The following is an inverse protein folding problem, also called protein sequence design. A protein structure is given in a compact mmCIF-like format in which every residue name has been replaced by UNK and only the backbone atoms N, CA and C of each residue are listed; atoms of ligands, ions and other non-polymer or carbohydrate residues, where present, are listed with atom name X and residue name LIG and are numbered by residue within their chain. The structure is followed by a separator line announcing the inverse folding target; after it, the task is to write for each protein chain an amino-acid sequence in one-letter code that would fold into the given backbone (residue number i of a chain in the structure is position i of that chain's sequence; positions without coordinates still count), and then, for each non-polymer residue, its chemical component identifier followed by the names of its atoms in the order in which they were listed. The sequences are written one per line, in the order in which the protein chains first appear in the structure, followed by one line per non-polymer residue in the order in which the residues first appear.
data_IF_745319103209
#
_entry.id   IF_745319103209
#
_cell.length_a   1.000
_cell.length_b   1.000
_cell.length_c   1.000
_cell.angle_alpha   90.00
_cell.angle_beta   90.00
_cell.angle_gamma   90.00
#
_symmetry.space_group_name_H-M   'P 1'
#
loop_
_entity.id
_entity.type
_entity.pdbx_description
1 polymer ?
#
# COMPACT_ATOMS: atom_id res chain seq x y z
N UNK A 1 -18.41 11.05 9.00
CA UNK A 1 -17.33 10.84 9.36
C UNK A 1 -17.18 10.30 10.74
N UNK A 2 -16.72 9.10 11.35
CA UNK A 2 -16.49 8.46 12.15
C UNK A 2 -16.01 8.72 13.56
N UNK A 3 -16.20 8.85 14.74
CA UNK A 3 -15.64 9.39 15.87
C UNK A 3 -15.18 7.98 16.85
N UNK A 4 -13.84 8.23 16.68
CA UNK A 4 -13.03 7.44 17.58
C UNK A 4 -12.90 7.92 19.01
N UNK A 5 -12.92 7.19 20.08
CA UNK A 5 -12.88 8.19 21.72
C UNK A 5 -11.36 7.37 21.68
N UNK A 6 -10.19 8.24 22.50
CA UNK A 6 -9.37 7.67 22.79
C UNK A 6 -9.11 8.42 23.92
N UNK A 7 -8.66 7.85 24.73
CA UNK A 7 -7.30 8.59 26.31
C UNK A 7 -6.21 8.43 26.46
N UNK A 8 -6.06 9.98 26.44
CA UNK A 8 -4.38 9.69 27.02
C UNK A 8 -3.53 8.81 28.10
N UNK A 9 -2.38 8.16 26.91
CA UNK A 9 -1.60 7.42 27.54
C UNK A 9 -0.82 7.89 28.61
N UNK A 10 -0.56 7.19 29.91
CA UNK A 10 0.28 8.11 31.01
C UNK A 10 2.05 6.93 30.42
N UNK A 11 2.85 7.66 30.15
CA UNK A 11 4.01 7.50 30.29
C UNK A 11 4.72 6.58 30.57
N UNK A 12 4.56 6.43 31.52
CA UNK A 12 4.78 5.47 32.17
C UNK A 12 4.58 3.85 32.68
N UNK A 13 3.93 3.75 31.74
CA UNK A 13 2.88 2.55 31.57
C UNK A 13 3.54 1.89 30.00
N UNK A 14 4.01 0.97 30.20
CA UNK A 14 4.86 -0.05 29.01
C UNK A 14 3.72 -0.29 28.12
N UNK A 15 3.71 -0.15 26.73
CA UNK A 15 2.71 -0.58 25.57
C UNK A 15 2.10 -1.99 25.63
N UNK A 16 3.57 -2.69 25.71
CA UNK A 16 3.24 -4.40 25.81
C UNK A 16 2.29 -4.49 27.35
N UNK A 17 1.88 -3.78 28.49
CA UNK A 17 1.30 -4.34 29.06
C UNK A 17 -0.15 -3.47 28.61
N UNK A 18 -0.07 -2.49 28.43
CA UNK A 18 -1.82 -1.86 27.78
C UNK A 18 -2.43 -2.92 26.81
N UNK A 19 -1.50 -3.47 25.84
CA UNK A 19 -1.37 -4.31 24.62
C UNK A 19 -2.72 -5.74 25.09
N UNK A 20 -1.83 -6.09 26.10
CA UNK A 20 -2.26 -7.42 27.02
C UNK A 20 -3.65 -7.08 27.79
N UNK A 21 -3.86 -5.66 28.63
CA UNK A 21 -5.15 -5.38 28.67
C UNK A 21 -6.36 -4.86 27.58
N UNK A 22 -6.05 -5.40 26.25
CA UNK A 22 -6.90 -4.69 25.59
C UNK A 22 -7.22 -3.43 24.80
N UNK A 23 -5.84 -2.77 24.37
CA UNK A 23 -5.57 -1.65 24.13
C UNK A 23 -4.63 -1.59 23.00
N UNK A 24 -5.07 -0.46 22.40
CA UNK A 24 -4.04 -0.36 21.00
C UNK A 24 -3.09 1.11 21.05
N UNK A 25 -1.94 1.15 21.29
CA UNK A 25 -1.03 2.75 21.53
C UNK A 25 -0.81 2.76 20.39
N UNK A 26 -1.15 4.38 20.36
CA UNK A 26 -0.93 5.38 19.21
C UNK A 26 -0.28 7.13 19.74
N UNK A 27 0.01 7.64 18.66
CA UNK A 27 0.66 9.08 19.13
C UNK A 27 -0.46 10.04 17.81
N UNK A 28 -0.84 11.00 18.45
CA UNK A 28 -1.63 12.07 17.91
C UNK A 28 -0.01 13.17 17.80
N UNK A 29 0.13 13.59 16.56
CA UNK A 29 1.10 14.52 16.34
C UNK A 29 0.74 15.40 15.01
N UNK A 30 0.95 16.81 14.96
CA UNK A 30 0.77 17.79 14.18
C UNK A 30 1.54 18.62 14.29
N UNK A 31 0.99 20.15 13.21
CA UNK A 31 1.82 21.45 13.45
C UNK A 31 1.18 22.16 14.77
N UNK A 32 -0.31 22.13 15.25
CA UNK A 32 -0.56 22.85 15.96
C UNK A 32 -0.46 22.15 17.40
N UNK A 33 -0.24 20.51 17.59
CA UNK A 33 0.18 20.17 18.40
C UNK A 33 1.68 20.30 19.02
N UNK A 34 1.98 21.21 20.30
CA UNK A 34 3.42 21.01 20.98
C UNK A 34 3.80 19.26 21.27
N UNK A 35 4.59 18.98 20.16
CA UNK A 35 5.26 17.29 20.51
C UNK A 35 4.37 16.45 19.93
N UNK A 36 3.94 15.50 20.79
CA UNK A 36 2.76 14.66 20.75
C UNK A 36 2.40 14.16 21.90
N UNK A 37 0.87 13.64 21.39
CA UNK A 37 -0.05 13.63 22.11
C UNK A 37 -0.07 11.70 22.27
N UNK A 38 0.51 11.25 23.31
CA UNK A 38 0.52 9.73 23.46
C UNK A 38 -1.02 9.47 23.54
N UNK A 39 -1.59 8.21 22.91
CA UNK A 39 -3.38 7.64 23.13
C UNK A 39 -2.99 6.20 23.23
N UNK A 40 -4.33 6.35 24.15
CA UNK A 40 -4.66 4.38 24.31
C UNK A 40 -5.89 4.54 23.55
N UNK A 41 -6.12 3.70 22.89
CA UNK A 41 -7.35 3.46 22.14
C UNK A 41 -8.09 1.72 22.62
N UNK A 42 -9.34 1.60 22.87
CA UNK A 42 -9.75 0.22 23.26
C UNK A 42 -9.54 -0.49 21.76
N UNK A 43 -9.23 -1.39 21.52
CA UNK A 43 -8.98 -2.84 20.87
C UNK A 43 -10.18 -2.70 19.40
N UNK A 44 -11.65 -3.15 20.08
CA UNK A 44 -12.76 -3.10 19.84
C UNK A 44 -13.36 -1.87 18.65
N UNK A 45 -13.14 -1.18 19.47
CA UNK A 45 -13.05 0.47 18.77
C UNK A 45 -12.09 0.88 17.64
N UNK A 46 -10.74 0.07 17.82
CA UNK A 46 -9.80 0.36 16.06
C UNK A 46 -10.56 -0.89 15.34
N UNK A 47 -10.58 -2.03 15.42
CA UNK A 47 -11.14 -2.99 14.95
C UNK A 47 -12.32 -2.35 13.78
N UNK A 48 -13.32 -1.71 14.91
CA UNK A 48 -14.67 -1.42 14.12
C UNK A 48 -14.31 0.03 13.09
N UNK A 49 -13.02 0.84 13.24
CA UNK A 49 -12.66 1.65 11.91
C UNK A 49 -11.82 1.42 11.18
N UNK A 50 -11.19 0.31 11.78
CA UNK A 50 -10.52 -0.03 10.09
C UNK A 50 -11.53 -0.84 9.24
N UNK A 51 -12.63 -1.60 9.75
CA UNK A 51 -13.46 -1.98 8.93
C UNK A 51 -14.30 -1.13 7.45
N UNK A 52 -13.74 0.45 8.17
CA UNK A 52 -14.46 1.23 7.09
C UNK A 52 -13.66 2.18 6.97
N UNK A 53 -12.50 2.17 7.42
CA UNK A 53 -11.38 3.33 7.16
C UNK A 53 -10.22 2.83 6.79
N UNK A 54 -9.16 3.16 5.87
CA UNK A 54 -7.85 2.60 5.97
C UNK A 54 -6.55 3.80 6.24
N UNK A 55 -5.54 2.94 6.22
CA UNK A 55 -4.38 4.45 6.38
C UNK A 55 -4.77 5.15 4.95
N UNK A 56 -4.52 6.23 5.54
CA UNK A 56 -4.60 7.43 4.50
C UNK A 56 -6.31 7.75 4.85
N UNK A 57 -7.11 7.29 5.58
CA UNK A 57 -8.59 8.01 6.04
C UNK A 57 -8.31 9.46 7.14
N UNK A 58 -9.21 10.03 6.92
CA UNK A 58 -9.33 11.07 7.58
C UNK A 58 -10.58 10.72 8.81
N UNK A 59 -9.77 10.93 9.93
CA UNK A 59 -11.03 10.55 11.00
C UNK A 59 -11.35 11.81 12.41
N UNK A 60 -12.50 11.62 13.09
CA UNK A 60 -12.56 12.68 14.01
C UNK A 60 -11.94 11.98 15.19
N UNK A 61 -11.09 12.61 15.89
CA UNK A 61 -10.63 11.73 17.34
C UNK A 61 -11.23 12.47 18.47
N UNK A 62 -12.06 12.18 19.72
CA UNK A 62 -11.85 12.52 20.55
C UNK A 62 -11.15 12.04 21.62
N UNK A 63 -9.83 12.85 22.21
CA UNK A 63 -9.23 12.58 23.32
C UNK A 63 -9.65 13.29 24.08
N UNK A 64 -9.67 12.87 25.26
CA UNK A 64 -10.11 13.35 26.70
C UNK A 64 -11.41 14.51 26.71
N UNK A 65 -12.34 14.13 25.51
CA UNK A 65 -13.31 15.71 25.40
C UNK A 65 -12.50 16.51 24.58
N UNK A 66 -11.51 16.21 23.55
CA UNK A 66 -11.01 17.29 22.32
C UNK A 66 -11.01 16.91 21.72
N UNK A 67 -11.81 17.08 20.25
CA UNK A 67 -12.13 16.53 19.05
C UNK A 67 -10.98 17.19 17.98
N UNK A 68 -9.94 16.13 17.77
CA UNK A 68 -9.07 16.93 16.55
C UNK A 68 -9.53 16.18 15.18
N UNK A 69 -9.53 16.93 14.22
CA UNK A 69 -9.45 16.05 12.73
C UNK A 69 -7.99 15.60 12.56
N UNK A 70 -8.32 14.17 12.09
CA UNK A 70 -6.61 13.76 12.11
C UNK A 70 -6.80 12.49 10.72
N UNK A 71 -5.65 12.65 10.19
CA UNK A 71 -5.23 11.20 9.04
C UNK A 71 -4.79 10.21 9.95
N UNK A 72 -5.48 9.15 9.61
CA UNK A 72 -4.53 7.87 9.58
C UNK A 72 -3.29 7.81 9.22
N UNK A 73 -2.12 7.77 9.80
CA UNK A 73 -0.93 7.97 9.23
C UNK A 73 -0.25 5.92 9.16
N UNK A 74 -0.11 5.86 10.51
CA UNK A 74 0.15 4.86 10.13
C UNK A 74 -0.49 3.37 10.82
N UNK A 75 -0.25 2.57 10.92
CA UNK A 75 -1.06 1.11 11.76
C UNK A 75 -0.02 0.24 11.65
N UNK A 76 0.27 -0.50 12.61
CA UNK A 76 0.73 -1.81 12.87
C UNK A 76 -0.05 -2.74 13.53
N UNK A 77 0.47 -3.77 12.50
CA UNK A 77 -0.29 -5.46 12.63
C UNK A 77 0.42 -6.31 12.68
N UNK A 78 0.13 -6.88 14.27
CA UNK A 78 1.05 -7.78 14.53
C UNK A 78 -0.03 -9.54 13.73
N UNK A 79 0.56 -9.51 12.48
CA UNK A 79 0.00 -11.24 11.48
C UNK A 79 0.11 -12.19 12.91
N UNK A 80 0.74 -12.40 13.45
CA UNK A 80 0.38 -14.13 14.74
C UNK A 80 -0.20 -13.75 15.56
N UNK A 81 -0.82 -12.37 15.83
CA UNK A 81 -1.94 -12.52 16.86
C UNK A 81 -3.31 -12.29 16.33
N UNK A 82 -3.22 -11.49 14.99
CA UNK A 82 -4.15 -10.90 14.36
C UNK A 82 -4.87 -9.61 14.76
N UNK A 83 -3.95 -8.91 15.30
CA UNK A 83 -4.28 -7.88 16.09
C UNK A 83 -3.39 -6.30 15.70
N UNK A 84 -3.95 -5.33 15.78
CA UNK A 84 -3.77 -3.98 15.59
C UNK A 84 -2.68 -3.69 16.68
N UNK A 85 -1.17 -2.85 16.93
CA UNK A 85 -0.77 -2.98 17.79
C UNK A 85 -0.24 -1.51 18.08
N UNK A 86 -0.12 -0.93 16.83
CA UNK A 86 -0.02 0.71 17.73
C UNK A 86 -0.88 1.36 16.10
N UNK A 87 -1.28 2.68 16.35
CA UNK A 87 -1.56 3.28 15.48
C UNK A 87 -1.67 4.55 15.25
N UNK A 88 -0.96 5.45 14.52
CA UNK A 88 -0.45 6.53 14.24
C UNK A 88 -1.73 7.94 13.77
N UNK A 89 -1.94 9.00 14.45
CA UNK A 89 -2.39 10.46 13.72
C UNK A 89 -2.20 11.03 13.78
N UNK A 90 -2.14 11.63 12.43
CA UNK A 90 -1.58 13.05 11.75
C UNK A 90 -3.37 14.36 12.10
N UNK A 91 -3.00 15.07 13.05
CA UNK A 91 -3.61 16.49 13.19
C UNK A 91 -3.37 17.28 11.57
N UNK A 92 -5.05 17.24 11.07
CA UNK A 92 -4.98 17.99 10.26
C UNK A 92 -5.55 19.86 10.39
N UNK A 93 -4.48 20.36 9.42
CA UNK A 93 -4.69 22.25 9.47
C UNK A 93 -5.38 22.35 7.80
N UNK A 94 -6.27 22.91 8.00
CA UNK A 94 -7.13 23.21 7.25
C UNK A 94 -6.47 23.65 5.67
N UNK A 95 -5.33 24.25 5.86
CA UNK A 95 -4.51 25.20 4.82
C UNK A 95 -3.51 24.34 4.48
N UNK A 96 -2.69 23.68 5.26
CA UNK A 96 -1.76 22.77 4.86
C UNK A 96 -1.70 21.12 4.11
N UNK A 97 -1.07 21.50 2.83
CA UNK A 97 -0.86 19.87 2.56
C UNK A 97 -0.28 19.05 3.01
N UNK A 98 -1.28 17.68 3.21
CA UNK A 98 -0.16 16.79 4.41
C UNK A 98 -0.23 15.17 2.84
N UNK A 99 0.54 14.87 3.61
CA UNK A 99 1.14 13.90 2.71
C UNK A 99 0.10 12.08 2.85
N UNK A 100 -0.57 11.65 1.98
CA UNK A 100 -1.59 10.82 2.49
C UNK A 100 -0.95 9.88 1.42
N UNK A 101 -1.96 8.67 1.37
CA UNK A 101 -1.79 7.22 0.97
C UNK A 101 -3.06 7.10 0.44
N UNK A 102 -3.44 6.85 -0.77
CA UNK A 102 -4.96 5.95 -1.42
C UNK A 102 -4.78 5.08 -1.63
N UNK A 103 -5.65 3.43 -0.81
CA UNK A 103 -5.29 2.25 -1.16
C UNK A 103 -6.22 2.10 -2.43
N UNK A 104 -5.52 0.72 -3.29
CA UNK A 104 -6.09 0.52 -4.74
C UNK A 104 -6.77 -0.11 -4.46
N UNK A 105 -8.36 -0.31 -4.76
CA UNK A 105 -9.08 -1.42 -4.51
C UNK A 105 -9.75 -1.85 -5.90
N UNK A 106 -9.88 -3.21 -6.22
CA UNK A 106 -10.03 -4.11 -7.85
C UNK A 106 -11.39 -4.45 -7.51
N UNK A 107 -12.15 -3.52 -8.64
CA UNK A 107 -13.40 -4.02 -8.64
C UNK A 107 -13.73 -5.13 -9.59
N UNK A 108 -14.38 -6.19 -9.54
CA UNK A 108 -14.72 -6.90 -10.60
C UNK A 108 -13.70 -8.15 -10.63
N UNK A 109 -13.21 -8.19 -9.77
CA UNK A 109 -11.39 -9.07 -10.15
C UNK A 109 -12.01 -10.55 -10.25
N UNK A 110 -12.88 -11.19 -10.07
CA UNK A 110 -13.82 -12.20 -10.24
C UNK A 110 -14.28 -12.71 -11.58
N UNK A 111 -13.96 -11.88 -12.58
CA UNK A 111 -14.87 -11.50 -13.94
C UNK A 111 -13.77 -11.80 -14.86
N UNK A 112 -12.55 -11.50 -14.65
CA UNK A 112 -11.26 -11.64 -15.37
C UNK A 112 -11.19 -13.42 -15.76
N UNK A 113 -11.59 -13.89 -16.44
CA UNK A 113 -11.85 -14.96 -16.96
C UNK A 113 -10.28 -15.50 -17.97
N UNK A 114 -9.83 -15.21 -18.06
CA UNK A 114 -8.67 -15.25 -19.48
C UNK A 114 -7.37 -14.85 -19.05
N UNK A 115 -7.08 -14.88 -17.77
CA UNK A 115 -5.95 -14.60 -17.28
C UNK A 115 -5.55 -13.97 -15.57
N UNK A 116 -4.07 -13.78 -15.21
CA UNK A 116 -3.95 -14.12 -13.71
C UNK A 116 -3.45 -12.70 -13.28
N UNK A 117 -4.57 -12.02 -12.71
CA UNK A 117 -4.25 -10.62 -12.11
C UNK A 117 -3.32 -10.34 -11.67
N UNK A 118 -2.39 -9.09 -11.12
CA UNK A 118 -1.18 -8.76 -10.79
C UNK A 118 -1.79 -7.30 -10.24
N UNK A 119 -1.89 -7.01 -9.31
CA UNK A 119 -1.74 -6.36 -8.70
C UNK A 119 -0.17 -5.89 -8.22
N UNK A 120 0.73 -4.77 -8.66
CA UNK A 120 1.36 -4.24 -8.44
C UNK A 120 1.68 -3.25 -7.72
N UNK A 121 1.13 -2.44 -7.56
CA UNK A 121 0.78 -1.22 -6.34
C UNK A 121 -0.68 -1.24 -5.36
N UNK A 122 -0.25 -1.38 -3.93
CA UNK A 122 -1.19 -1.39 -3.39
C UNK A 122 -1.79 -0.42 -2.87
N UNK A 123 -0.92 0.60 -2.64
CA UNK A 123 -1.07 2.01 -1.98
C UNK A 123 -0.44 3.10 -3.12
N UNK A 124 -1.03 4.15 -3.42
CA UNK A 124 -0.60 5.32 -4.35
C UNK A 124 -0.18 6.64 -3.39
N UNK A 125 0.98 6.93 -2.83
CA UNK A 125 1.64 7.82 -2.36
C UNK A 125 1.04 9.28 -2.80
N UNK A 126 0.37 10.00 -2.48
CA UNK A 126 0.36 11.96 -3.03
C UNK A 126 0.23 12.32 -1.62
N UNK A 127 -0.14 13.78 -1.93
CA UNK A 127 -0.12 15.38 -1.14
C UNK A 127 -1.13 15.94 -1.48
N UNK A 128 -1.97 16.53 -0.48
CA UNK A 128 -3.06 17.02 -0.96
C UNK A 128 -3.36 17.87 -0.01
N UNK A 129 -4.25 19.09 0.22
CA UNK A 129 -5.59 19.54 1.39
C UNK A 129 -6.25 18.88 1.93
N UNK A 130 -6.34 18.49 3.46
CA UNK A 130 -7.81 18.08 3.64
C UNK A 130 -8.66 17.78 3.46
N UNK A 131 -9.16 18.47 2.50
CA UNK A 131 -10.53 18.98 1.86
C UNK A 131 -10.81 17.64 0.71
N UNK A 132 -10.02 17.62 0.13
CA UNK A 132 -9.79 16.88 -1.37
C UNK A 132 -8.30 15.34 -1.23
N UNK A 133 -8.41 14.83 -0.08
CA UNK A 133 -7.88 13.39 0.96
C UNK A 133 -8.76 12.40 -0.26
N UNK A 134 -8.51 11.63 -0.56
CA UNK A 134 -8.81 10.39 -1.09
C UNK A 134 -8.87 9.04 -0.12
N UNK A 135 -9.50 8.65 0.27
CA UNK A 135 -9.17 7.15 0.79
C UNK A 135 -8.48 6.00 0.28
N UNK A 136 -9.58 5.69 -1.03
CA UNK A 136 -9.61 4.93 -1.79
C UNK A 136 -9.69 5.18 -3.03
N UNK A 137 -8.79 4.65 -4.16
CA UNK A 137 -9.18 4.61 -5.82
C UNK A 137 -9.47 3.17 -6.67
N UNK A 138 -10.72 3.20 -6.51
CA UNK A 138 -11.13 1.67 -7.20
C UNK A 138 -10.95 1.96 -8.75
N UNK A 139 -10.65 0.65 -8.88
CA UNK A 139 -10.39 0.37 -10.66
C UNK A 139 -11.18 -0.90 -10.68
N UNK A 140 -11.85 -0.47 -12.19
CA UNK A 140 -13.00 -1.75 -12.31
C UNK A 140 -11.75 -2.59 -13.56
N UNK A 141 -11.83 -3.41 -13.40
CA UNK A 141 -10.86 -4.94 -14.05
C UNK A 141 -11.53 -5.64 -14.84
N UNK A 142 -13.29 -6.05 -15.01
CA UNK A 142 -14.22 -6.34 -15.62
C UNK A 142 -13.87 -6.32 -17.27
N UNK A 143 -13.41 -5.35 -18.04
CA UNK A 143 -13.27 -5.17 -19.15
C UNK A 143 -11.38 -5.24 -19.51
N UNK A 144 -10.57 -5.79 -18.70
CA UNK A 144 -9.04 -6.22 -18.74
C UNK A 144 -8.57 -7.53 -19.42
N UNK A 145 -7.85 -7.40 -20.23
CA UNK A 145 -7.64 -8.64 -21.01
C UNK A 145 -6.33 -9.15 -21.31
N UNK A 146 -5.76 -10.39 -21.51
CA UNK A 146 -4.37 -10.70 -21.19
C UNK A 146 -3.24 -9.30 -21.63
N UNK A 147 -2.41 -8.65 -21.15
CA UNK A 147 -1.66 -7.84 -21.58
C UNK A 147 -1.82 -6.56 -21.70
N UNK A 148 -3.25 -6.11 -20.94
CA UNK A 148 -3.77 -5.07 -20.10
C UNK A 148 -2.81 -4.55 -18.95
N UNK A 149 -2.29 -2.95 -19.13
CA UNK A 149 -1.79 -3.06 -18.42
C UNK A 149 -2.57 -1.42 -17.85
N UNK A 150 -2.60 -1.59 -16.54
CA UNK A 150 -3.22 0.08 -16.25
C UNK A 150 -2.02 1.07 -14.89
N UNK A 151 -2.00 1.85 -15.61
CA UNK A 151 -0.63 3.11 -14.78
C UNK A 151 -1.14 4.33 -14.31
N UNK A 152 0.00 4.61 -12.88
CA UNK A 152 -0.66 5.36 -11.74
C UNK A 152 -1.78 6.57 -12.96
N UNK A 153 -1.25 7.10 -13.92
CA UNK A 153 -1.69 8.47 -14.58
C UNK A 153 -3.01 8.09 -15.21
N UNK A 154 -3.20 6.83 -15.21
CA UNK A 154 -4.51 6.20 -15.72
C UNK A 154 -5.51 6.75 -15.10
N UNK A 155 -5.30 6.80 -13.68
CA UNK A 155 -6.20 7.04 -12.14
C UNK A 155 -7.17 8.23 -12.49
N UNK A 156 -8.34 8.32 -11.83
CA UNK A 156 -8.92 9.50 -11.63
C UNK A 156 -8.21 10.17 -10.21
N UNK A 157 -7.72 9.73 -9.47
CA UNK A 157 -6.48 10.38 -8.23
C UNK A 157 -5.51 11.47 -9.45
N UNK A 158 -4.77 10.98 -10.60
CA UNK A 158 -3.73 12.08 -10.89
C UNK A 158 -4.74 12.61 -12.01
N UNK A 159 -5.70 12.82 -12.21
CA UNK A 159 -6.29 13.88 -13.29
C UNK A 159 -7.12 15.07 -12.31
N UNK A 160 -6.67 15.21 -10.60
CA UNK A 160 -7.16 16.11 -10.19
C UNK A 160 -6.09 17.45 -9.76
N UNK A 161 -6.32 18.17 -9.80
CA UNK A 161 -5.23 19.33 -9.78
C UNK A 161 -5.23 19.50 -8.80
N UNK A 162 -5.97 19.05 -7.25
CA UNK A 162 -5.86 19.61 -5.94
C UNK A 162 -4.41 18.56 -4.98
N UNK A 163 -4.16 17.15 -6.35
CA UNK A 163 -3.55 16.12 -5.75
C UNK A 163 -2.11 16.74 -6.20
N UNK A 164 -0.73 16.59 -5.13
CA UNK A 164 0.06 16.07 -6.18
C UNK A 164 1.04 14.58 -5.70
N UNK A 165 0.70 13.92 -6.73
CA UNK A 165 1.45 12.64 -6.85
C UNK A 165 2.71 12.66 -6.55
N UNK A 166 3.08 11.57 -5.49
CA UNK A 166 4.24 11.56 -5.28
C UNK A 166 5.08 10.07 -5.91
N UNK A 167 3.95 9.12 -6.23
CA UNK A 167 3.97 7.82 -6.91
C UNK A 167 4.45 7.79 -8.44
N UNK A 168 5.69 7.45 -9.17
CA UNK A 168 5.61 7.50 -10.47
C UNK A 168 4.39 7.77 -10.77
N UNK A 169 3.75 8.52 -11.90
CA UNK A 169 2.77 8.26 -12.42
C UNK A 169 2.85 7.13 -13.96
N UNK A 170 4.37 6.79 -14.19
CA UNK A 170 4.50 5.57 -15.12
C UNK A 170 4.50 4.22 -14.56
N UNK A 171 4.34 4.42 -13.10
CA UNK A 171 4.40 3.01 -12.13
C UNK A 171 2.95 2.03 -12.65
N UNK A 172 3.32 0.68 -13.07
CA UNK A 172 1.96 0.02 -12.92
C UNK A 172 1.49 -0.47 -12.22
N UNK A 173 0.37 -0.28 -11.93
CA UNK A 173 -0.28 -0.21 -11.28
C UNK A 173 -1.50 -1.75 -10.65
N UNK A 174 -2.12 -2.36 -11.76
CA UNK A 174 -2.56 -3.46 -12.38
C UNK A 174 -1.94 -4.22 -13.38
N UNK A 175 -1.95 -5.52 -13.77
CA UNK A 175 -1.36 -6.23 -14.89
C UNK A 175 -2.35 -7.21 -14.92
N UNK A 176 -2.83 -7.70 -16.68
CA UNK A 176 -3.21 -9.10 -16.74
C UNK A 176 -1.98 -9.81 -17.15
N UNK A 177 -1.69 -11.32 -16.68
CA UNK A 177 -0.97 -11.56 -16.95
C UNK A 177 -1.62 -13.20 -17.35
N UNK A 178 -0.66 -14.03 -18.96
CA UNK A 178 -1.37 -15.26 -19.02
C UNK A 178 -1.34 -16.18 -17.99
N UNK A 179 -1.92 -17.22 -17.38
CA UNK A 179 -1.70 -18.13 -16.37
C UNK A 179 -0.32 -18.93 -17.07
N UNK A 180 0.70 -19.17 -16.87
CA UNK A 180 1.87 -20.02 -17.52
C UNK A 180 1.75 -21.50 -16.48
N UNK A 181 0.47 -22.24 -17.32
CA UNK A 181 1.08 -23.54 -16.32
C UNK A 181 1.42 -24.33 -17.38
N UNK A 182 2.80 -24.70 -17.71
CA UNK A 182 3.72 -25.65 -18.71
C UNK A 182 5.46 -25.62 -18.07
N UNK A 183 5.57 -26.64 -18.06
CA UNK A 183 6.99 -26.85 -17.85
C UNK A 183 7.93 -26.13 -19.42
N UNK A 184 8.67 -24.86 -19.74
CA UNK A 184 9.01 -24.90 -20.40
C UNK A 184 9.71 -26.25 -21.48
N UNK A 185 9.19 -26.95 -22.30
CA UNK A 185 10.33 -27.76 -23.21
C UNK A 185 10.78 -26.68 -24.30
N UNK A 186 12.10 -26.58 -23.56
CA UNK A 186 12.79 -26.06 -24.24
C UNK A 186 13.37 -26.61 -25.67
N UNK A 187 11.96 -25.63 -26.70
CA UNK A 187 12.47 -26.05 -28.07
C UNK A 187 14.04 -25.67 -28.42
N UNK A 188 15.49 -26.36 -28.60
CA UNK A 188 16.35 -26.19 -29.21
C UNK A 188 15.92 -26.15 -30.66
N UNK A 189 15.61 -24.85 -31.20
CA UNK A 189 15.64 -24.87 -32.49
C UNK A 189 17.57 -24.76 -32.89
N UNK A 190 17.44 -26.23 -33.51
CA UNK A 190 18.85 -26.42 -34.52
C UNK A 190 18.74 -25.48 -35.73
N UNK A 191 19.45 -24.69 -35.54
CA UNK A 191 20.13 -24.24 -37.05
C UNK A 191 21.09 -24.61 -37.73
N UNK A 192 20.33 -25.75 -38.50
CA UNK A 192 22.05 -26.58 -39.11
C UNK A 192 21.71 -25.51 -40.38
N UNK A 193 22.83 -25.21 -41.05
CA UNK A 193 23.70 -25.18 -41.83
C UNK A 193 25.06 -25.07 -42.07
N UNK A 194 25.27 -25.71 -43.32
CA UNK A 194 26.64 -26.47 -43.43
C UNK A 194 27.76 -25.15 -44.38
N UNK A 195 28.94 -25.46 -43.70
CA UNK A 195 29.73 -25.98 -44.54
C UNK A 195 30.74 -25.45 -44.42
N UNK A 196 31.61 -26.48 -44.59
CA UNK A 196 33.30 -27.31 -45.21
C UNK A 196 34.33 -26.20 -44.59
N UNK A 197 35.01 -27.26 -43.92
CA UNK A 197 36.38 -27.74 -44.86
C UNK A 197 37.61 -26.79 -44.24
N UNK A 198 38.75 -27.61 -44.15
CA UNK A 198 40.29 -27.85 -44.22
C UNK A 198 41.26 -27.61 -42.86
N UNK A 199 41.56 -29.17 -42.36
CA UNK A 199 42.48 -29.91 -42.43
C UNK A 199 43.98 -28.87 -41.20
N UNK A 200 44.52 -29.68 -40.69
CA UNK A 200 45.82 -29.78 -40.17
C UNK A 200 46.14 -29.14 -39.67
N UNK A 201 46.91 -29.06 -38.19
CA UNK A 201 48.08 -30.32 -37.86
C UNK A 201 48.56 -30.01 -36.27
N UNK A 202 49.00 -31.47 -35.99
CA UNK A 202 49.97 -31.58 -35.14
C UNK A 202 50.42 -30.55 -33.69
N UNK A 203 50.50 -31.84 -33.09
CA UNK A 203 51.43 -32.21 -32.20
C UNK A 203 51.79 -31.26 -30.67
N UNK A 204 51.84 -31.78 -29.54
CA UNK A 204 53.25 -31.49 -29.34
C UNK A 204 53.47 -30.84 -27.93
N UNK A 205 53.32 -31.62 -26.70
CA UNK A 205 54.14 -31.38 -25.50
C UNK A 205 53.91 -30.26 -24.73
N UNK A 206 53.72 -31.54 -23.28
CA UNK A 206 54.55 -31.37 -22.51
C UNK A 206 54.80 -30.15 -21.65
N UNK A 207 54.44 -30.46 -20.16
CA UNK A 207 55.19 -30.06 -19.09
C UNK A 207 55.76 -28.63 -18.66
N UNK A 208 54.89 -27.93 -17.27
CA UNK A 208 55.61 -28.33 -15.69
C UNK A 208 54.44 -27.78 -15.10
#
# INVERSE_FOLDING_TARGET
MTTLKAETRDKNVKAKRLRREGYVTGNVFGREITGSIPVKIGQREVERLLKTSNKGSQVMLDVDGKTYDVLIKEIDYDAMKNQVTEIDFQALVSNEKVHSVAEVVLLNHEKVLDGILQQKLEEISYKALPAALVDRVEIDVESMKIGDVVLVKDLAIASNPDIDLMTDPEAVVVTVTRAHNAPEEETEETDADATADTKKDAAKKEEK
#
